data_IF_414777888915
#
_entry.id   IF_414777888915
#
_cell.length_a   1.000
_cell.length_b   1.000
_cell.length_c   1.000
_cell.angle_alpha   90.00
_cell.angle_beta   90.00
_cell.angle_gamma   90.00
#
_symmetry.space_group_name_H-M   'P 1'
#
loop_
_entity.id
_entity.type
_entity.pdbx_description
1 polymer ?
#
# COMPACT_ATOMS: atom_id res chain seq x y z
N UNK A 1 9.76 -33.36 44.71
CA UNK A 1 9.77 -32.38 43.91
C UNK A 1 8.64 -32.31 42.53
N UNK A 2 7.83 -33.95 42.09
CA UNK A 2 6.30 -34.04 41.33
C UNK A 2 5.84 -32.53 41.53
N UNK A 3 5.14 -32.37 43.09
CA UNK A 3 3.98 -31.68 43.15
C UNK A 3 4.50 -29.78 43.27
N UNK A 4 5.79 -29.95 42.85
CA UNK A 4 6.05 -28.49 42.51
C UNK A 4 6.20 -28.38 41.12
N UNK A 5 6.64 -29.06 40.33
CA UNK A 5 6.13 -28.96 39.05
C UNK A 5 4.60 -28.99 38.67
N UNK A 6 3.75 -29.82 38.96
CA UNK A 6 2.52 -29.85 38.67
C UNK A 6 2.03 -28.02 38.86
N UNK A 7 1.87 -27.85 39.97
CA UNK A 7 2.18 -26.11 40.81
C UNK A 7 2.57 -25.53 39.38
N UNK A 8 3.52 -25.38 38.72
CA UNK A 8 4.63 -24.34 38.19
C UNK A 8 3.23 -25.00 36.64
N UNK A 9 3.31 -25.90 36.41
CA UNK A 9 2.53 -26.39 34.66
C UNK A 9 1.48 -25.39 34.72
N UNK A 10 0.74 -25.94 35.97
CA UNK A 10 -1.09 -25.58 35.59
C UNK A 10 -1.04 -23.49 36.04
N UNK A 11 0.03 -23.29 36.74
CA UNK A 11 0.25 -21.63 36.39
C UNK A 11 0.45 -21.21 35.38
N UNK A 12 1.50 -21.95 34.49
CA UNK A 12 1.64 -21.34 32.97
C UNK A 12 0.69 -21.76 31.95
N UNK A 13 -0.16 -22.62 32.27
CA UNK A 13 -0.98 -22.79 31.45
C UNK A 13 -2.03 -21.51 31.96
N UNK A 14 -2.59 -21.47 33.24
CA UNK A 14 -3.81 -20.09 33.62
C UNK A 14 -3.08 -18.76 33.12
N UNK A 15 -1.97 -18.49 33.09
CA UNK A 15 -0.92 -17.30 32.81
C UNK A 15 -1.56 -17.29 31.05
N UNK A 16 -1.43 -18.16 30.40
CA UNK A 16 -1.56 -18.43 28.71
C UNK A 16 -2.92 -18.15 29.08
N UNK A 17 -4.10 -18.83 29.43
CA UNK A 17 -5.55 -18.47 28.91
C UNK A 17 -5.67 -17.17 29.78
N UNK A 18 -5.09 -16.09 30.62
CA UNK A 18 -5.49 -14.95 30.85
C UNK A 18 -5.15 -14.03 29.82
N UNK A 19 -3.53 -14.12 29.48
CA UNK A 19 -3.01 -13.63 28.18
C UNK A 19 -4.30 -13.62 26.83
N UNK A 20 -4.39 -14.83 26.60
CA UNK A 20 -5.38 -14.96 25.53
C UNK A 20 -6.70 -14.41 25.68
N UNK A 21 -7.29 -14.46 27.00
CA UNK A 21 -8.70 -13.53 26.85
C UNK A 21 -8.17 -11.87 27.25
N UNK A 22 -6.78 -11.25 27.74
CA UNK A 22 -6.68 -10.14 27.35
C UNK A 22 -6.14 -9.58 25.94
N UNK A 23 -5.81 -10.62 25.45
CA UNK A 23 -5.76 -9.99 24.06
C UNK A 23 -6.92 -10.02 22.99
N UNK A 24 -8.00 -11.03 23.42
CA UNK A 24 -8.99 -10.47 22.64
C UNK A 24 -9.83 -9.42 23.11
N UNK A 25 -10.16 -9.19 24.35
CA UNK A 25 -10.91 -8.46 24.99
C UNK A 25 -9.98 -6.87 24.60
N UNK A 26 -9.01 -6.69 24.24
CA UNK A 26 -8.21 -5.33 23.72
C UNK A 26 -8.55 -5.31 22.36
N UNK A 27 -8.57 -6.52 21.63
CA UNK A 27 -8.93 -7.02 20.09
C UNK A 27 -10.55 -5.86 19.87
N UNK A 28 -11.40 -6.69 20.64
CA UNK A 28 -12.65 -6.13 20.69
C UNK A 28 -13.17 -4.79 20.97
N UNK A 29 -12.47 -3.93 21.72
CA UNK A 29 -12.01 -2.44 22.12
C UNK A 29 -12.00 -1.73 20.58
N UNK A 30 -10.68 -2.28 20.76
CA UNK A 30 -9.94 -1.91 19.30
C UNK A 30 -10.79 -1.75 18.37
N UNK A 31 -11.33 -2.78 17.44
CA UNK A 31 -12.40 -2.62 17.05
C UNK A 31 -13.26 -2.11 17.37
N UNK A 32 -14.14 -2.12 18.42
CA UNK A 32 -15.27 -1.31 18.36
C UNK A 32 -14.86 0.38 18.59
N UNK A 33 -13.42 0.58 18.97
CA UNK A 33 -13.48 2.16 18.95
C UNK A 33 -12.89 2.55 17.65
N UNK A 34 -12.39 1.32 16.41
CA UNK A 34 -12.83 2.00 15.10
C UNK A 34 -13.72 2.40 14.34
N UNK A 35 -14.44 0.97 14.51
CA UNK A 35 -16.07 1.67 13.79
C UNK A 35 -16.91 2.80 14.63
N UNK A 36 -16.73 3.07 16.02
CA UNK A 36 -17.32 4.62 16.72
C UNK A 36 -16.50 5.53 16.29
N UNK A 37 -15.22 5.50 15.43
CA UNK A 37 -14.70 6.61 14.72
C UNK A 37 -15.62 6.66 13.18
N UNK A 38 -16.24 7.40 12.91
CA UNK A 38 -17.08 7.93 11.50
C UNK A 38 -15.63 8.08 10.59
N UNK A 39 -15.05 8.75 11.11
CA UNK A 39 -13.74 9.61 10.07
C UNK A 39 -12.93 7.79 9.22
N UNK A 40 -12.38 6.66 10.24
CA UNK A 40 -11.68 5.42 10.14
C UNK A 40 -12.65 4.77 9.36
N UNK A 41 -13.90 4.77 9.62
CA UNK A 41 -15.17 3.76 8.83
C UNK A 41 -14.74 4.40 7.08
N UNK A 42 -15.10 5.39 7.06
CA UNK A 42 -15.06 6.07 5.88
C UNK A 42 -13.66 6.00 5.40
N UNK A 43 -12.64 6.34 5.80
CA UNK A 43 -11.41 6.09 5.26
C UNK A 43 -10.94 3.86 4.35
N UNK A 44 -11.67 3.47 5.45
CA UNK A 44 -11.69 1.83 5.14
C UNK A 44 -12.62 1.70 3.69
N UNK A 45 -13.54 2.33 4.12
CA UNK A 45 -14.79 2.02 2.81
C UNK A 45 -13.68 2.62 1.60
N UNK A 46 -13.36 4.05 1.80
CA UNK A 46 -12.36 4.50 0.12
C UNK A 46 -11.49 3.57 0.12
N UNK A 47 -10.84 2.99 1.15
CA UNK A 47 -9.36 2.32 0.71
C UNK A 47 -10.27 0.86 -0.04
N UNK A 48 -11.28 -0.13 0.36
CA UNK A 48 -11.88 -1.32 0.10
C UNK A 48 -12.57 -0.37 -1.41
N UNK A 49 -13.06 0.41 -1.51
CA UNK A 49 -13.69 0.55 -2.72
C UNK A 49 -12.43 0.65 -3.85
N UNK A 50 -11.72 1.23 -3.45
CA UNK A 50 -10.08 1.73 -4.43
C UNK A 50 -9.84 0.12 -5.30
N UNK A 51 -9.39 -1.10 -3.62
CA UNK A 51 -8.97 -1.93 -3.79
C UNK A 51 -9.92 -2.89 -4.73
N UNK A 52 -11.48 -2.65 -4.17
CA UNK A 52 -12.20 -3.57 -5.78
C UNK A 52 -11.87 -3.34 -6.81
N UNK A 53 -12.31 -1.71 -7.08
CA UNK A 53 -11.46 -1.25 -8.29
C UNK A 53 -10.75 -1.77 -9.45
N UNK A 54 -9.67 -1.92 -8.18
CA UNK A 54 -8.50 -2.29 -8.99
C UNK A 54 -8.17 -3.69 -9.24
N UNK A 55 -8.41 -4.52 -8.39
CA UNK A 55 -8.79 -5.56 -8.68
C UNK A 55 -9.52 -6.31 -9.96
N UNK A 56 -10.96 -5.66 -9.71
CA UNK A 56 -11.91 -6.13 -10.95
C UNK A 56 -12.46 -5.10 -12.01
N UNK A 57 -10.96 -4.44 -12.68
CA UNK A 57 -10.81 -3.37 -13.51
C UNK A 57 -10.52 -3.98 -14.32
N UNK A 58 -9.84 -5.36 -15.12
CA UNK A 58 -10.21 -5.72 -16.17
C UNK A 58 -11.46 -6.79 -16.33
N UNK A 59 -12.57 -7.16 -15.86
CA UNK A 59 -13.39 -7.60 -15.70
C UNK A 59 -14.49 -6.79 -15.98
N UNK A 60 -14.33 -4.91 -15.28
CA UNK A 60 -15.45 -4.08 -15.45
C UNK A 60 -15.35 -3.86 -16.37
N UNK A 61 -14.08 -3.59 -17.32
CA UNK A 61 -14.15 -3.01 -18.18
C UNK A 61 -14.35 -3.77 -19.46
N UNK A 62 -14.07 -5.10 -19.82
CA UNK A 62 -14.29 -6.69 -20.56
C UNK A 62 -15.73 -6.57 -20.65
N UNK A 63 -16.60 -6.12 -19.58
CA UNK A 63 -17.93 -6.19 -19.61
C UNK A 63 -18.90 -5.26 -20.03
N UNK A 64 -17.85 -4.36 -19.99
CA UNK A 64 -18.66 -2.58 -20.55
C UNK A 64 -18.11 -2.38 -21.95
N UNK A 65 -16.93 -3.43 -22.49
CA UNK A 65 -16.56 -3.82 -23.97
C UNK A 65 -15.70 -1.86 -24.06
N UNK A 66 -15.02 -1.45 -22.96
CA UNK A 66 -14.25 -0.52 -23.21
C UNK A 66 -12.49 -0.58 -22.66
N UNK A 67 -11.95 -0.23 -23.69
CA UNK A 67 -10.47 -0.74 -23.41
C UNK A 67 -9.53 0.72 -23.36
N UNK A 68 -8.67 0.79 -22.06
CA UNK A 68 -8.34 1.91 -21.90
C UNK A 68 -6.91 2.57 -22.44
N UNK A 69 -7.07 1.74 -23.37
CA UNK A 69 -5.50 1.96 -24.18
C UNK A 69 -5.77 2.17 -25.83
N UNK A 70 -7.00 1.82 -26.32
CA UNK A 70 -7.60 2.26 -27.72
C UNK A 70 -7.55 3.52 -27.77
N UNK A 71 -7.06 3.73 -29.17
CA UNK A 71 -7.53 5.45 -29.53
C UNK A 71 -7.95 5.33 -30.59
N UNK A 72 -9.66 6.16 -30.38
CA UNK A 72 -10.05 6.35 -31.41
C UNK A 72 -10.37 7.35 -31.83
N UNK A 73 -9.64 7.97 -32.48
CA UNK A 73 -9.69 9.52 -33.31
C UNK A 73 -11.44 9.78 -33.54
N UNK A 74 -12.57 9.39 -34.18
CA UNK A 74 -13.24 9.90 -34.14
C UNK A 74 -14.49 10.17 -32.83
N UNK A 75 -14.03 9.07 -31.51
CA UNK A 75 -14.92 9.17 -30.58
C UNK A 75 -13.68 10.38 -29.63
N UNK A 76 -13.03 11.19 -29.79
CA UNK A 76 -12.91 12.57 -29.35
C UNK A 76 -13.53 13.09 -28.53
N UNK A 77 -13.48 13.57 -27.13
CA UNK A 77 -14.20 14.40 -26.61
C UNK A 77 -15.95 14.34 -26.37
N UNK A 78 -16.12 12.91 -26.64
CA UNK A 78 -17.67 12.62 -26.49
C UNK A 78 -18.18 13.11 -25.42
N UNK A 79 -19.23 13.14 -25.03
CA UNK A 79 -20.18 13.31 -23.60
C UNK A 79 -20.20 12.13 -22.88
N UNK A 80 -20.56 11.87 -21.41
CA UNK A 80 -20.82 11.01 -20.99
C UNK A 80 -21.95 10.28 -21.52
N UNK A 81 -22.18 8.65 -21.57
CA UNK A 81 -23.12 8.04 -22.64
C UNK A 81 -23.18 6.52 -21.98
N UNK A 82 -23.89 6.39 -22.44
CA UNK A 82 -23.83 4.93 -22.19
C UNK A 82 -22.81 3.44 -22.45
N UNK A 83 -22.36 4.31 -23.27
CA UNK A 83 -20.93 3.68 -24.03
C UNK A 83 -19.84 4.10 -23.31
N UNK A 84 -19.38 5.29 -23.10
CA UNK A 84 -18.57 5.97 -22.70
C UNK A 84 -18.89 6.52 -20.92
N UNK A 85 -19.22 5.98 -20.04
CA UNK A 85 -19.64 6.32 -18.23
C UNK A 85 -18.89 7.65 -18.10
N UNK A 86 -18.28 7.91 -18.13
CA UNK A 86 -17.08 9.62 -18.14
C UNK A 86 -16.65 10.03 -19.23
N UNK A 87 -17.36 9.87 -20.21
CA UNK A 87 -16.43 10.23 -21.29
C UNK A 87 -15.14 9.76 -22.01
N UNK A 88 -15.04 10.75 -23.02
CA UNK A 88 -13.63 9.97 -23.75
C UNK A 88 -12.53 11.18 -23.97
N UNK A 89 -11.29 11.11 -23.83
CA UNK A 89 -9.98 11.74 -23.63
C UNK A 89 -9.79 12.70 -25.02
N UNK A 90 -8.80 13.68 -25.27
CA UNK A 90 -8.78 14.34 -26.40
C UNK A 90 -7.93 13.31 -27.90
N UNK A 91 -7.76 11.80 -27.30
CA UNK A 91 -7.27 10.13 -27.80
C UNK A 91 -8.72 9.54 -28.14
N UNK A 92 -9.81 9.72 -27.95
CA UNK A 92 -10.46 9.10 -27.96
C UNK A 92 -10.57 7.80 -26.91
N UNK A 93 -10.32 7.64 -25.95
CA UNK A 93 -9.70 6.41 -25.12
C UNK A 93 -10.54 7.07 -23.85
N UNK A 94 -11.42 5.85 -23.50
CA UNK A 94 -12.69 6.08 -22.44
C UNK A 94 -11.68 6.11 -20.89
N UNK A 95 -12.25 7.27 -20.51
CA UNK A 95 -11.71 7.82 -19.35
C UNK A 95 -12.33 7.15 -17.84
N UNK A 96 -13.39 6.27 -17.83
CA UNK A 96 -13.43 5.67 -16.92
C UNK A 96 -12.51 4.11 -16.79
N UNK A 97 -12.93 3.57 -17.66
CA UNK A 97 -11.42 2.36 -18.18
C UNK A 97 -9.84 2.60 -17.32
N UNK A 98 -10.11 4.30 -18.18
CA UNK A 98 -8.74 4.36 -17.74
C UNK A 98 -8.30 4.75 -15.67
N UNK A 99 -9.16 5.32 -15.37
CA UNK A 99 -9.31 5.71 -13.84
C UNK A 99 -9.13 4.38 -13.28
N UNK A 100 -10.12 2.72 -13.75
CA UNK A 100 -10.20 1.86 -13.19
C UNK A 100 -8.30 0.99 -13.02
N UNK A 101 -7.89 1.52 -14.56
CA UNK A 101 -6.60 0.84 -14.63
C UNK A 101 -5.27 1.85 -13.65
N UNK A 102 -5.69 3.02 -13.43
CA UNK A 102 -4.98 3.84 -13.02
C UNK A 102 -5.16 3.84 -11.85
N UNK A 103 -6.22 3.13 -10.62
CA UNK A 103 -6.76 2.92 -9.54
C UNK A 103 -5.63 1.38 -9.12
N UNK A 104 -5.24 0.39 -10.38
CA UNK A 104 -4.75 -0.87 -10.22
C UNK A 104 -2.96 -0.99 -10.13
N UNK A 105 -2.76 0.17 -11.17
CA UNK A 105 -1.51 0.74 -11.45
C UNK A 105 -1.19 1.43 -9.52
N UNK A 106 -1.72 2.22 -9.39
CA UNK A 106 -1.55 3.19 -7.95
C UNK A 106 -1.82 2.09 -6.53
N UNK A 107 -2.65 1.07 -6.66
CA UNK A 107 -2.60 0.26 -5.70
C UNK A 107 -1.59 -0.83 -5.68
N UNK A 108 -1.17 -1.24 -6.72
CA UNK A 108 -0.27 -2.26 -7.23
C UNK A 108 1.09 -1.66 -6.63
N UNK A 109 1.53 -0.44 -6.88
CA UNK A 109 2.75 0.40 -6.63
C UNK A 109 2.74 0.64 -5.66
N UNK A 110 1.61 1.67 -4.64
CA UNK A 110 1.75 1.56 -3.37
C UNK A 110 2.32 0.71 -2.57
N UNK A 111 1.36 -0.41 -2.84
CA UNK A 111 1.43 -1.61 -1.83
C UNK A 111 2.76 -2.22 -1.63
N UNK A 112 3.45 -2.46 -3.00
CA UNK A 112 4.62 -3.24 -3.30
C UNK A 112 5.64 -2.35 -2.63
N UNK A 113 5.48 -0.95 -2.74
CA UNK A 113 6.59 0.39 -2.33
C UNK A 113 6.17 0.02 -0.77
N UNK A 114 5.02 0.32 -0.46
CA UNK A 114 4.64 0.11 1.18
C UNK A 114 5.36 -1.17 2.11
N UNK A 115 5.49 -2.25 1.39
CA UNK A 115 5.46 -3.86 1.55
C UNK A 115 7.19 -3.77 1.66
N UNK A 116 7.78 -3.84 0.80
CA UNK A 116 9.17 -3.53 0.24
C UNK A 116 9.80 -2.43 1.05
N UNK A 117 9.67 -1.41 1.41
CA UNK A 117 10.25 -0.08 2.75
C UNK A 117 10.10 -0.58 3.70
N UNK A 118 9.18 -1.23 4.43
CA UNK A 118 8.91 -1.47 5.84
C UNK A 118 9.07 -2.89 5.93
N UNK A 119 9.86 -3.93 5.17
CA UNK A 119 10.63 -5.16 5.45
C UNK A 119 12.35 -4.26 4.97
N UNK A 120 12.55 -3.59 4.47
CA UNK A 120 13.75 -3.25 4.31
C UNK A 120 14.40 -2.19 5.44
N UNK A 121 13.58 -1.21 5.65
CA UNK A 121 13.59 -0.52 6.82
C UNK A 121 13.79 -1.01 8.18
N UNK A 122 12.71 -1.94 8.37
CA UNK A 122 12.98 -2.57 9.70
C UNK A 122 14.04 -3.47 9.62
N UNK A 123 14.37 -4.15 8.68
CA UNK A 123 15.84 -4.94 8.68
C UNK A 123 17.09 -3.61 8.63
N UNK A 124 17.31 -2.48 8.53
CA UNK A 124 18.01 -1.87 8.52
C UNK A 124 17.94 -1.10 9.90
N UNK A 125 16.92 -1.25 10.30
CA UNK A 125 16.68 -0.19 11.72
C UNK A 125 17.42 -1.31 13.01
N UNK A 126 16.87 -2.76 12.49
CA UNK A 126 17.05 -4.03 13.51
C UNK A 126 18.80 -3.45 13.22
N UNK A 127 19.38 -3.53 12.58
CA UNK A 127 20.91 -3.58 12.14
C UNK A 127 21.55 -2.60 12.91
N UNK A 128 21.24 -1.61 12.72
CA UNK A 128 21.39 -0.23 12.86
C UNK A 128 21.54 0.04 14.74
N UNK A 129 20.43 -0.47 15.52
CA UNK A 129 20.45 -0.44 16.56
C UNK A 129 21.05 -1.65 17.80
N UNK A 130 21.67 -2.64 16.78
CA UNK A 130 22.63 -3.45 17.80
C UNK A 130 24.29 -2.73 17.23
N UNK A 131 24.35 -2.09 16.57
CA UNK A 131 25.73 -1.34 16.01
C UNK A 131 25.80 0.46 15.92
N UNK A 132 26.03 0.81 16.76
CA UNK A 132 26.04 2.49 16.69
C UNK A 132 27.02 3.27 15.66
N UNK A 133 28.01 2.59 15.29
CA UNK A 133 28.81 3.20 14.34
C UNK A 133 27.89 2.61 12.68
N UNK A 134 27.02 1.55 12.46
CA UNK A 134 26.42 1.66 11.91
C UNK A 134 24.62 2.34 11.92
N UNK A 135 24.59 2.78 13.17
CA UNK A 135 23.29 3.54 13.11
C UNK A 135 23.98 5.36 12.65
N UNK A 136 25.06 5.60 13.28
CA UNK A 136 25.69 7.13 13.03
C UNK A 136 25.66 7.28 11.22
N UNK A 137 25.79 6.14 10.42
CA UNK A 137 26.71 6.08 9.47
C UNK A 137 25.24 5.94 8.21
N UNK A 138 23.90 5.26 8.59
CA UNK A 138 22.57 5.15 8.04
C UNK A 138 22.14 6.35 8.56
N UNK A 139 22.38 7.03 9.43
CA UNK A 139 21.39 7.90 9.73
C UNK A 139 21.82 9.50 8.97
N UNK A 140 23.42 9.35 8.62
CA UNK A 140 23.73 10.88 7.85
C UNK A 140 23.16 10.34 6.87
N UNK A 141 23.24 8.86 5.93
CA UNK A 141 23.15 9.22 5.02
C UNK A 141 21.44 9.49 4.68
N UNK A 142 19.90 8.44 5.66
CA UNK A 142 19.35 9.38 5.63
C UNK A 142 18.97 10.54 5.29
N UNK A 143 19.50 11.49 6.45
CA UNK A 143 19.69 12.38 6.46
C UNK A 143 20.21 13.43 4.92
N UNK A 144 21.03 12.89 4.81
CA UNK A 144 21.25 13.37 2.65
C UNK A 144 20.69 13.21 2.18
N UNK A 145 19.59 12.02 1.82
CA UNK A 145 18.86 11.81 0.83
C UNK A 145 17.67 12.35 1.39
N UNK A 146 17.05 12.63 2.55
CA UNK A 146 16.18 13.13 2.89
C UNK A 146 16.26 14.98 2.46
N UNK A 147 17.22 15.86 2.57
CA UNK A 147 17.56 16.55 1.91
C UNK A 147 17.55 16.95 0.57
N UNK A 148 17.35 15.97 -0.13
CA UNK A 148 16.52 16.07 -1.45
C UNK A 148 15.20 16.12 -1.41
N UNK A 149 13.90 16.78 -2.42
CA UNK A 149 13.05 16.91 -2.83
C UNK A 149 12.87 15.17 -2.71
N UNK A 150 11.77 14.07 -2.42
CA UNK A 150 12.09 12.89 -2.72
C UNK A 150 11.10 12.51 -4.16
N UNK A 151 10.46 13.37 -4.99
CA UNK A 151 9.95 13.80 -6.18
C UNK A 151 11.15 13.68 -6.81
N UNK A 152 12.36 14.70 -6.77
CA UNK A 152 13.59 14.48 -7.69
C UNK A 152 14.02 14.08 -7.67
N UNK A 153 14.33 12.90 -6.32
CA UNK A 153 14.92 11.65 -6.27
C UNK A 153 14.37 10.79 -7.38
N UNK A 154 13.17 10.49 -7.22
CA UNK A 154 12.44 9.30 -7.98
C UNK A 154 12.86 9.44 -9.10
N UNK A 155 12.61 11.16 -9.66
CA UNK A 155 12.24 11.38 -11.37
C UNK A 155 14.02 11.40 -11.86
N UNK A 156 14.89 11.38 -11.02
CA UNK A 156 16.29 11.38 -11.29
C UNK A 156 16.62 9.72 -11.65
N UNK A 157 16.54 8.92 -10.28
CA UNK A 157 16.56 7.35 -10.67
C UNK A 157 15.41 6.81 -11.30
N UNK A 158 14.32 7.01 -11.74
CA UNK A 158 14.05 6.83 -13.68
C UNK A 158 14.43 7.15 -14.16
N UNK A 159 14.97 8.14 -14.45
CA UNK A 159 15.37 8.53 -15.78
C UNK A 159 16.92 8.25 -16.42
N UNK A 160 17.19 7.60 -14.72
CA UNK A 160 18.94 6.96 -15.22
C UNK A 160 18.48 5.28 -15.88
N UNK A 161 17.60 5.35 -14.45
CA UNK A 161 16.90 3.05 -14.74
C UNK A 161 16.44 3.17 -16.07
N UNK A 162 15.82 3.92 -16.36
CA UNK A 162 14.73 4.07 -17.83
C UNK A 162 13.09 3.68 -17.13
N UNK A 163 12.23 4.52 -17.76
CA UNK A 163 11.05 4.63 -17.23
C UNK A 163 9.72 2.87 -17.68
N UNK A 164 9.83 2.21 -16.60
CA UNK A 164 9.62 1.08 -16.58
C UNK A 164 8.85 1.25 -15.20
N UNK A 165 7.96 0.49 -14.94
CA UNK A 165 6.76 0.05 -13.62
C UNK A 165 8.17 -0.24 -12.47
N UNK A 166 8.74 -1.48 -13.10
CA UNK A 166 9.88 -2.15 -11.83
C UNK A 166 10.53 -1.12 -11.74
N UNK A 167 11.41 -0.43 -12.49
CA UNK A 167 12.19 0.96 -12.26
C UNK A 167 11.80 2.12 -11.42
N UNK A 168 10.26 2.11 -11.06
CA UNK A 168 9.39 3.49 -10.53
C UNK A 168 9.00 2.36 -9.16
N UNK A 169 8.78 1.35 -8.67
CA UNK A 169 8.90 1.00 -7.17
C UNK A 169 10.22 0.71 -6.87
N UNK A 170 11.69 0.54 -7.44
CA UNK A 170 12.44 0.38 -7.27
C UNK A 170 13.14 1.60 -6.58
N UNK A 171 13.07 2.64 -7.46
CA UNK A 171 13.10 3.77 -7.49
C UNK A 171 12.53 4.69 -6.19
N UNK A 172 11.37 4.25 -5.89
CA UNK A 172 10.27 4.76 -4.89
C UNK A 172 10.56 4.07 -3.31
N UNK A 173 10.63 3.02 -3.64
CA UNK A 173 10.63 2.31 -2.16
C UNK A 173 12.40 2.75 -1.77
N UNK A 174 13.56 2.41 -2.46
CA UNK A 174 14.72 3.59 -2.26
C UNK A 174 14.44 4.97 -1.58
N UNK A 175 13.75 5.54 -1.73
CA UNK A 175 13.36 6.61 -1.41
C UNK A 175 12.44 7.00 -0.37
N UNK A 176 11.91 5.95 0.02
CA UNK A 176 10.85 5.51 0.70
C UNK A 176 11.23 4.95 2.17
N UNK A 177 12.63 4.02 1.77
CA UNK A 177 13.17 4.16 3.37
C UNK A 177 13.90 4.75 4.32
#
# INVERSE_FOLDING_TARGET
MMKTESISAQNRESLRQLRRRLVREQRAVSIRKFFRNKLSVVGMVLVLLMLICAVFAPLITGLLGVDPYTATMQERFQAPSAAHLFSTDNLGRDIFARVLYGAQISMTVGFTVGLLSALIGTALGLYASVNKVLDNVLMRLCDGLKAIPNILLAITLMAVLGANMKNVIISLTIVSI
#
